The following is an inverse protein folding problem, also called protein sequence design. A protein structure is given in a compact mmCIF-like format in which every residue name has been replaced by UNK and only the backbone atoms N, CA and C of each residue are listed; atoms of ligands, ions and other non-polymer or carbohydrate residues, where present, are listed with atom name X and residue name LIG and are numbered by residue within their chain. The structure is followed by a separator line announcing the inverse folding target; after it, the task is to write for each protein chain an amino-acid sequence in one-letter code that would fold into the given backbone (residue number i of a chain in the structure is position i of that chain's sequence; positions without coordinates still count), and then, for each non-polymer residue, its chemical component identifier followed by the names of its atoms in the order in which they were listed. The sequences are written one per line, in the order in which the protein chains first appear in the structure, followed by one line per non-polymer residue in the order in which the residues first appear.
data_IF_214156606338
#
_entry.id   IF_214156606338
#
_cell.length_a   1.000
_cell.length_b   1.000
_cell.length_c   1.000
_cell.angle_alpha   90.00
_cell.angle_beta   90.00
_cell.angle_gamma   90.00
#
_symmetry.space_group_name_H-M   'P 1'
#
loop_
_entity.id
_entity.type
_entity.pdbx_description
1 polymer ?
#
# COMPACT_ATOMS: atom_id res chain seq x y z
N UNK A 1 43.37 -20.16 13.62
CA UNK A 1 43.07 -18.63 13.06
C UNK A 1 41.01 -19.00 13.32
N UNK A 2 40.84 -18.31 14.85
CA UNK A 2 39.10 -18.29 15.25
C UNK A 2 38.82 -17.70 14.23
N UNK A 3 37.62 -17.78 13.46
CA UNK A 3 36.40 -16.85 13.18
C UNK A 3 35.98 -16.69 13.94
N UNK A 4 35.43 -15.31 14.34
CA UNK A 4 35.06 -14.51 15.52
C UNK A 4 33.17 -15.02 15.29
N UNK A 5 32.95 -15.56 16.19
CA UNK A 5 31.47 -16.11 16.45
C UNK A 5 31.11 -14.48 16.39
N UNK A 6 29.49 -14.48 15.58
CA UNK A 6 28.79 -13.40 15.39
C UNK A 6 27.99 -13.74 17.00
N UNK A 7 28.51 -12.42 17.45
CA UNK A 7 27.48 -12.33 18.78
C UNK A 7 26.71 -11.73 18.52
N UNK A 8 25.15 -12.28 18.43
CA UNK A 8 24.46 -11.80 18.39
C UNK A 8 23.71 -10.28 18.85
N UNK A 9 23.77 -8.92 18.79
CA UNK A 9 23.57 -7.52 19.42
C UNK A 9 22.62 -8.24 20.16
N UNK A 10 22.42 -7.84 21.70
CA UNK A 10 20.81 -7.80 22.11
C UNK A 10 20.17 -7.07 20.98
N UNK A 11 19.01 -7.21 21.09
CA UNK A 11 18.10 -6.46 20.91
C UNK A 11 17.14 -6.49 21.81
N UNK A 12 16.66 -4.65 22.03
CA UNK A 12 15.51 -4.10 22.75
C UNK A 12 14.44 -4.04 22.07
N UNK A 13 13.20 -3.75 22.63
CA UNK A 13 11.86 -3.05 22.18
C UNK A 13 11.30 -1.87 22.57
N UNK A 14 11.26 -0.62 22.42
CA UNK A 14 10.18 0.72 23.08
C UNK A 14 9.05 0.56 22.39
N UNK A 15 7.93 0.66 23.09
CA UNK A 15 6.98 0.91 22.60
C UNK A 15 6.38 2.18 22.95
N UNK A 16 6.13 2.92 21.82
CA UNK A 16 5.84 4.43 21.45
C UNK A 16 4.01 4.42 21.60
N UNK A 17 3.78 5.28 22.81
CA UNK A 17 1.97 4.90 22.68
C UNK A 17 1.31 6.55 22.64
N UNK A 18 2.15 7.54 22.18
CA UNK A 18 2.08 9.45 21.62
C UNK A 18 2.53 9.94 21.56
N UNK A 19 2.09 11.49 20.47
CA UNK A 19 2.79 11.51 19.27
C UNK A 19 3.92 12.47 19.58
N UNK A 20 4.39 12.75 20.58
CA UNK A 20 5.25 13.20 21.13
C UNK A 20 6.54 12.55 20.99
N UNK A 21 6.36 11.41 21.27
CA UNK A 21 7.30 9.89 21.57
C UNK A 21 7.63 9.77 19.60
N UNK A 22 6.45 9.34 19.16
CA UNK A 22 6.38 9.70 17.97
C UNK A 22 7.16 10.26 16.74
N UNK A 23 7.22 11.89 17.02
CA UNK A 23 7.77 12.78 16.44
C UNK A 23 9.32 12.38 16.62
N UNK A 24 9.81 12.35 18.29
CA UNK A 24 11.25 11.97 18.70
C UNK A 24 11.70 10.90 17.77
N UNK A 25 11.19 10.30 17.18
CA UNK A 25 12.07 8.64 16.47
C UNK A 25 12.38 9.22 15.17
N UNK A 26 11.77 10.21 14.54
CA UNK A 26 11.81 11.02 13.24
C UNK A 26 13.27 10.75 12.46
N UNK A 27 14.41 11.29 13.04
CA UNK A 27 15.39 11.49 12.44
C UNK A 27 16.48 10.20 12.95
N UNK A 28 15.97 9.10 13.48
CA UNK A 28 16.40 7.93 13.65
C UNK A 28 15.93 6.88 13.09
N UNK A 29 14.15 7.31 12.97
CA UNK A 29 13.26 5.98 11.90
C UNK A 29 14.01 6.69 9.97
N UNK A 30 14.30 8.40 9.70
CA UNK A 30 14.64 8.47 8.37
C UNK A 30 16.04 7.86 8.18
N UNK A 31 16.79 7.98 9.10
CA UNK A 31 17.85 7.12 9.05
C UNK A 31 17.72 5.90 9.00
N UNK A 32 17.16 4.97 9.33
CA UNK A 32 17.30 3.74 9.30
C UNK A 32 16.75 3.29 7.90
N UNK A 33 15.52 4.39 7.33
CA UNK A 33 14.80 3.94 6.18
C UNK A 33 16.22 4.08 5.11
N UNK A 34 17.05 5.08 5.31
CA UNK A 34 18.18 5.37 4.00
C UNK A 34 19.12 4.12 3.79
N UNK A 35 19.42 3.38 4.79
CA UNK A 35 20.07 2.07 5.40
C UNK A 35 19.79 0.98 4.99
N UNK A 36 18.25 0.66 5.34
CA UNK A 36 17.30 -0.61 5.53
C UNK A 36 17.75 -1.32 3.78
N UNK A 37 17.48 -2.86 3.93
CA UNK A 37 17.90 -3.71 2.84
C UNK A 37 16.40 -3.78 2.31
N UNK A 38 15.85 -3.98 2.74
CA UNK A 38 14.28 -3.39 2.29
C UNK A 38 13.67 -2.43 2.38
N UNK A 39 13.46 -1.62 1.39
CA UNK A 39 12.97 0.16 1.00
C UNK A 39 11.16 -0.20 1.16
N UNK A 40 10.38 0.60 2.24
CA UNK A 40 9.41 0.16 2.31
C UNK A 40 8.43 1.49 2.22
N UNK A 41 7.86 1.87 1.40
CA UNK A 41 7.31 3.03 1.37
C UNK A 41 6.47 3.29 2.71
N UNK A 42 5.35 2.37 2.80
CA UNK A 42 4.16 2.36 3.44
C UNK A 42 4.83 1.99 4.83
N UNK A 43 6.21 2.10 5.39
CA UNK A 43 6.92 2.14 6.48
C UNK A 43 7.43 3.08 7.05
N UNK A 44 7.76 4.04 6.07
CA UNK A 44 8.40 5.41 6.47
C UNK A 44 7.80 6.58 7.38
N UNK A 45 8.71 7.24 8.42
CA UNK A 45 8.30 7.80 9.02
C UNK A 45 7.16 9.05 8.28
N UNK A 46 7.28 9.65 7.22
CA UNK A 46 6.41 10.53 6.71
C UNK A 46 4.98 9.43 6.77
N UNK A 47 5.00 8.51 6.01
CA UNK A 47 4.12 7.95 5.48
C UNK A 47 3.25 7.98 7.00
N UNK A 48 3.67 6.80 8.48
CA UNK A 48 3.19 6.64 9.27
C UNK A 48 2.38 7.65 9.96
N UNK A 49 3.39 8.92 10.13
CA UNK A 49 3.21 9.77 10.35
C UNK A 49 2.06 10.75 9.97
N UNK A 50 2.04 10.72 8.89
CA UNK A 50 1.09 11.51 7.58
C UNK A 50 -0.68 10.55 8.08
N UNK A 51 -0.44 9.30 8.05
CA UNK A 51 -1.86 8.50 8.32
C UNK A 51 -2.17 8.56 9.86
N UNK A 52 -1.33 8.58 10.86
CA UNK A 52 -1.95 9.10 12.16
C UNK A 52 -2.63 10.01 12.16
N UNK A 53 -1.76 11.28 11.44
CA UNK A 53 -2.53 13.00 11.97
C UNK A 53 -4.00 12.53 11.24
N UNK A 54 -3.93 12.21 9.75
CA UNK A 54 -5.34 12.10 9.29
C UNK A 54 -6.28 11.18 9.43
N UNK A 55 -5.54 10.14 9.69
CA UNK A 55 -6.17 8.44 9.34
C UNK A 55 -6.61 7.96 10.71
N UNK A 56 -6.44 8.36 11.78
CA UNK A 56 -6.58 8.23 13.05
C UNK A 56 -8.47 8.59 13.39
N UNK A 57 -8.78 7.91 14.43
CA UNK A 57 -10.57 8.25 14.67
C UNK A 57 -10.26 7.94 16.53
N UNK A 58 -11.32 8.75 16.82
CA UNK A 58 -11.65 8.72 18.07
C UNK A 58 -12.01 6.96 18.63
N UNK A 59 -11.02 6.90 19.52
CA UNK A 59 -10.52 5.41 19.92
C UNK A 59 -9.40 4.63 19.70
N UNK A 60 -8.75 4.95 18.51
CA UNK A 60 -7.45 4.10 18.24
C UNK A 60 -6.55 5.13 18.72
N UNK A 61 -5.28 3.99 19.56
CA UNK A 61 -4.55 3.92 20.24
C UNK A 61 -3.10 3.53 19.51
N UNK A 62 -2.13 4.84 19.17
CA UNK A 62 -0.88 4.78 18.89
C UNK A 62 0.57 3.43 19.40
N UNK A 63 0.54 2.26 18.67
CA UNK A 63 1.25 1.00 19.38
C UNK A 63 2.54 1.16 18.47
N UNK A 64 2.96 2.43 17.78
CA UNK A 64 4.37 1.70 17.49
C UNK A 64 5.92 1.02 17.94
N UNK A 65 6.10 -0.15 17.77
CA UNK A 65 7.16 -1.02 18.50
C UNK A 65 8.61 -0.47 17.34
N UNK A 66 9.41 -0.09 18.22
CA UNK A 66 10.91 0.60 18.03
C UNK A 66 11.47 -0.27 18.36
N UNK A 67 12.69 -0.96 17.37
CA UNK A 67 13.84 -2.09 18.09
C UNK A 67 15.29 -1.20 17.90
N UNK A 68 15.35 -1.44 18.93
CA UNK A 68 17.29 -1.08 18.99
C UNK A 68 17.83 -2.20 19.52
N UNK A 69 19.59 -1.87 18.71
CA UNK A 69 20.40 -2.71 18.99
C UNK A 69 21.44 -2.41 20.64
N UNK A 70 22.15 -2.97 21.17
CA UNK A 70 23.06 -2.96 22.32
C UNK A 70 23.86 -1.37 22.17
N UNK A 71 23.76 -0.46 20.95
CA UNK A 71 23.95 1.08 21.07
C UNK A 71 23.33 1.77 21.30
N UNK A 72 21.44 1.40 21.24
CA UNK A 72 20.94 1.98 21.19
C UNK A 72 20.40 3.00 19.68
N UNK A 73 20.73 2.16 18.64
CA UNK A 73 20.27 2.72 17.48
C UNK A 73 19.69 2.01 17.03
N UNK A 74 18.43 2.65 16.46
CA UNK A 74 17.14 2.09 15.76
C UNK A 74 17.29 1.31 14.82
N UNK A 75 17.20 -0.13 14.93
CA UNK A 75 17.32 -1.41 13.54
C UNK A 75 16.18 -1.83 13.55
N UNK A 76 15.10 -1.58 13.89
CA UNK A 76 13.42 -1.90 13.22
C UNK A 76 12.63 -1.00 13.82
N UNK A 77 11.61 -1.08 13.16
CA UNK A 77 10.04 -0.73 13.65
C UNK A 77 8.85 -1.26 12.93
N UNK A 78 8.00 -1.48 13.74
CA UNK A 78 6.64 -2.09 13.45
C UNK A 78 5.36 -1.18 13.80
N UNK A 79 5.16 -0.52 12.98
CA UNK A 79 4.26 0.50 12.95
C UNK A 79 2.59 0.42 13.37
N UNK A 80 2.25 0.10 14.12
CA UNK A 80 1.00 -0.61 14.95
C UNK A 80 -0.02 0.48 15.11
N UNK A 81 -1.46 0.57 15.16
CA UNK A 81 -2.59 1.43 15.72
C UNK A 81 -3.32 -0.20 16.47
N UNK A 82 -3.49 0.18 17.83
CA UNK A 82 -4.52 -0.23 18.84
C UNK A 82 -6.07 0.30 18.43
N UNK A 83 -6.83 -0.36 17.58
CA UNK A 83 -8.43 -0.21 17.41
C UNK A 83 -9.17 -1.23 18.33
N UNK A 84 -10.63 -0.51 18.59
CA UNK A 84 -11.59 -1.75 19.35
C UNK A 84 -11.76 -1.66 17.87
N UNK A 85 -12.54 -3.10 17.90
CA UNK A 85 -13.39 -3.40 16.60
C UNK A 85 -14.66 -4.76 17.31
N UNK A 86 -15.70 -4.42 16.83
CA UNK A 86 -16.64 -5.45 16.97
C UNK A 86 -16.60 -6.93 16.10
N UNK A 87 -16.07 -7.85 17.01
CA UNK A 87 -15.86 -9.91 16.23
C UNK A 87 -17.17 -10.23 17.45
N UNK A 88 -17.85 -10.96 16.50
CA UNK A 88 -18.90 -11.67 17.05
C UNK A 88 -19.66 -11.10 18.23
N UNK A 89 -20.43 -9.60 17.88
CA UNK A 89 -21.02 -8.97 19.19
C UNK A 89 -20.36 -8.52 20.36
N UNK A 90 -18.82 -8.31 19.91
CA UNK A 90 -18.01 -8.42 21.33
C UNK A 90 -16.98 -7.46 20.88
N UNK A 91 -16.52 -6.31 21.42
CA UNK A 91 -15.41 -5.26 21.17
C UNK A 91 -14.03 -5.71 22.05
N UNK A 92 -13.07 -5.87 21.07
CA UNK A 92 -11.81 -6.51 21.16
C UNK A 92 -11.27 -5.52 20.65
N UNK A 93 -9.67 -5.35 21.41
CA UNK A 93 -8.54 -4.39 20.81
C UNK A 93 -8.12 -5.30 20.20
N UNK A 94 -8.04 -4.95 18.34
CA UNK A 94 -6.89 -5.39 17.65
C UNK A 94 -5.75 -4.70 17.13
N UNK A 95 -4.80 -4.74 17.13
CA UNK A 95 -3.62 -4.40 16.95
C UNK A 95 -3.33 -4.80 15.08
N UNK A 96 -2.94 -3.79 14.22
CA UNK A 96 -2.83 -3.82 12.94
C UNK A 96 -2.09 -2.51 12.50
N UNK A 97 -1.47 -2.61 11.31
CA UNK A 97 -0.71 -1.68 10.64
C UNK A 97 -1.16 -0.02 10.59
N UNK A 98 -0.92 0.83 10.76
CA UNK A 98 -0.89 2.14 10.66
C UNK A 98 -1.22 2.38 9.08
N UNK A 99 -2.00 3.20 8.34
CA UNK A 99 -2.57 3.01 6.80
C UNK A 99 -3.30 2.97 6.56
N UNK A 100 -4.00 2.50 5.18
CA UNK A 100 -4.97 2.68 4.16
C UNK A 100 -5.55 1.48 3.85
N UNK A 101 -4.67 0.63 4.09
CA UNK A 101 -5.13 -0.92 3.33
C UNK A 101 -5.29 -1.43 2.25
N UNK A 102 -5.45 -0.35 1.24
CA UNK A 102 -5.56 -0.89 -0.43
C UNK A 102 -4.60 -0.82 -1.02
N UNK A 103 -3.38 -2.16 -0.81
CA UNK A 103 -2.37 -2.63 -1.90
C UNK A 103 -1.22 -1.67 -1.07
N UNK A 104 -1.20 -1.55 -0.29
CA UNK A 104 -0.27 -0.74 1.20
C UNK A 104 1.03 -1.48 1.40
N UNK A 105 1.02 -3.26 1.30
CA UNK A 105 1.58 -3.74 1.51
C UNK A 105 3.09 -3.28 3.08
N UNK A 106 2.34 -2.66 4.13
CA UNK A 106 3.17 -2.11 5.25
C UNK A 106 4.01 -2.89 5.65
N UNK A 107 3.85 -3.82 6.04
CA UNK A 107 5.07 -4.66 6.78
C UNK A 107 5.86 -4.20 8.11
N UNK A 108 7.14 -4.22 7.92
CA UNK A 108 8.21 -3.32 9.04
C UNK A 108 9.25 -2.92 8.42
N UNK A 109 9.94 -1.93 8.43
CA UNK A 109 11.09 -1.56 8.39
C UNK A 109 12.18 -2.28 9.35
N UNK A 110 13.35 -2.63 8.74
CA UNK A 110 14.74 -3.64 9.53
C UNK A 110 15.66 -3.07 8.91
N UNK A 111 16.71 -2.51 9.49
CA UNK A 111 18.26 -2.46 8.82
C UNK A 111 18.29 -3.39 8.10
N UNK A 112 18.68 -4.79 8.26
CA UNK A 112 19.22 -5.73 7.69
C UNK A 112 18.40 -7.50 8.27
N UNK A 113 18.20 -7.87 9.53
CA UNK A 113 17.66 -8.91 9.74
C UNK A 113 16.10 -8.97 9.99
N UNK A 114 15.41 -8.74 9.16
CA UNK A 114 14.11 -8.75 8.92
C UNK A 114 13.47 -9.54 10.08
N UNK A 115 14.19 -10.86 10.01
CA UNK A 115 13.49 -12.40 10.87
C UNK A 115 13.80 -11.94 12.30
N UNK A 116 14.75 -11.84 12.36
CA UNK A 116 15.32 -11.30 14.07
C UNK A 116 14.45 -10.59 14.90
N UNK A 117 14.43 -8.70 13.82
CA UNK A 117 12.74 -7.94 14.04
C UNK A 117 12.21 -8.50 14.42
N UNK A 118 11.43 -9.43 13.39
CA UNK A 118 10.10 -9.74 13.94
C UNK A 118 9.94 -10.78 15.12
N UNK A 119 10.80 -11.40 15.21
CA UNK A 119 11.01 -12.62 16.49
C UNK A 119 11.17 -11.96 17.63
N UNK A 120 12.30 -10.89 17.69
CA UNK A 120 11.99 -10.00 19.34
C UNK A 120 10.77 -8.85 19.22
N UNK A 121 10.17 -8.10 18.34
CA UNK A 121 8.77 -7.80 18.03
C UNK A 121 7.76 -8.85 18.70
N UNK A 122 7.81 -10.19 18.34
CA UNK A 122 6.56 -10.95 18.30
C UNK A 122 6.99 -11.88 20.03
N UNK A 123 8.14 -11.57 21.09
CA UNK A 123 8.35 -11.79 22.22
C UNK A 123 7.36 -10.93 22.36
N UNK A 124 7.90 -9.52 22.71
CA UNK A 124 6.99 -8.61 23.27
C UNK A 124 5.64 -8.31 22.51
N UNK A 125 5.25 -8.66 21.88
CA UNK A 125 3.62 -8.73 21.59
C UNK A 125 3.39 -9.79 23.02
N UNK A 126 3.64 -10.88 22.77
CA UNK A 126 3.63 -12.05 23.61
C UNK A 126 3.62 -11.34 25.66
N UNK A 127 4.67 -10.44 25.63
CA UNK A 127 4.56 -10.16 26.87
C UNK A 127 3.60 -8.96 26.97
N UNK A 128 3.18 -8.54 26.03
CA UNK A 128 2.03 -7.72 26.39
C UNK A 128 0.52 -7.95 25.98
N UNK A 129 0.80 -9.30 25.97
CA UNK A 129 -0.78 -9.82 25.18
C UNK A 129 -2.26 -9.04 26.31
N UNK A 130 -1.76 -9.37 27.57
CA UNK A 130 -3.01 -8.42 28.49
C UNK A 130 -4.01 -6.87 27.08
N UNK A 131 -3.48 -6.62 26.45
CA UNK A 131 -3.70 -5.68 26.39
C UNK A 131 -4.46 -5.16 24.68
N UNK A 132 -4.13 -6.70 24.26
CA UNK A 132 -4.52 -7.00 22.69
C UNK A 132 -5.47 -8.09 22.81
N UNK A 133 -6.42 -8.29 21.81
CA UNK A 133 -7.24 -9.83 21.08
C UNK A 133 -6.46 -10.37 20.41
N UNK A 134 -5.90 -9.48 18.99
CA UNK A 134 -6.08 -9.70 17.33
C UNK A 134 -4.63 -9.32 17.11
N UNK A 135 -3.75 -9.49 16.62
CA UNK A 135 -3.00 -9.18 15.59
C UNK A 135 -3.43 -9.28 13.99
N UNK A 136 -3.84 -8.22 13.76
CA UNK A 136 -4.36 -7.96 11.73
C UNK A 136 -2.94 -7.78 11.29
N UNK A 137 -2.04 -8.56 10.50
CA UNK A 137 -1.17 -8.34 9.63
C UNK A 137 -1.39 -8.47 8.42
N UNK A 138 -1.92 -7.53 7.45
CA UNK A 138 -2.35 -6.85 6.37
C UNK A 138 -1.25 -7.30 4.96
N UNK A 139 -1.70 -7.77 3.78
CA UNK A 139 -1.10 -7.68 2.60
C UNK A 139 0.83 -7.96 2.93
N UNK A 140 0.50 -9.28 3.69
CA UNK A 140 1.97 -10.37 3.67
C UNK A 140 2.45 -10.96 2.23
N UNK A 141 3.75 -10.66 2.12
CA UNK A 141 4.15 -11.63 0.94
C UNK A 141 4.36 -12.69 1.06
N UNK A 142 4.47 -13.53 0.71
CA UNK A 142 5.14 -14.54 0.84
C UNK A 142 6.31 -14.85 1.14
N UNK A 143 6.56 -15.90 2.24
CA UNK A 143 7.48 -16.12 2.62
C UNK A 143 7.92 -15.52 4.06
N UNK A 144 7.96 -14.29 4.60
CA UNK A 144 7.67 -13.55 5.31
C UNK A 144 7.83 -13.97 6.61
N UNK A 145 8.78 -13.79 7.46
CA UNK A 145 8.60 -14.75 8.72
C UNK A 145 7.38 -14.50 9.80
N UNK A 146 6.27 -13.77 9.89
CA UNK A 146 4.88 -14.09 10.45
C UNK A 146 4.03 -15.10 9.66
N UNK A 147 4.55 -15.28 8.14
CA UNK A 147 3.82 -16.16 7.46
C UNK A 147 4.09 -17.39 7.77
N UNK A 148 5.76 -17.75 8.29
CA UNK A 148 6.54 -18.54 8.44
C UNK A 148 5.86 -19.33 9.92
N UNK A 149 5.92 -18.38 10.78
CA UNK A 149 6.49 -18.55 12.14
C UNK A 149 4.79 -18.27 13.47
N UNK A 150 4.07 -17.48 12.32
CA UNK A 150 3.01 -17.57 13.14
C UNK A 150 1.61 -18.39 12.84
N UNK A 151 2.28 -19.19 11.56
CA UNK A 151 0.96 -20.61 11.44
C UNK A 151 0.96 -20.64 13.10
N UNK A 152 1.56 -21.04 13.52
CA UNK A 152 1.71 -21.90 14.75
C UNK A 152 2.37 -21.18 16.06
N UNK A 153 1.80 -19.66 16.11
CA UNK A 153 2.25 -18.98 17.39
C UNK A 153 2.60 -19.29 18.66
N UNK A 154 2.22 -20.69 18.96
CA UNK A 154 2.38 -21.32 20.29
C UNK A 154 1.11 -20.90 21.09
N UNK A 155 1.39 -21.67 22.43
CA UNK A 155 0.58 -21.38 23.24
C UNK A 155 -0.64 -20.38 23.83
N UNK A 156 -1.22 -20.76 23.58
CA UNK A 156 -2.37 -19.47 24.05
C UNK A 156 -3.07 -18.74 22.99
N UNK A 157 -2.40 -18.66 22.05
CA UNK A 157 -2.80 -18.40 20.47
C UNK A 157 -3.25 -19.31 19.62
N UNK A 158 -3.98 -18.86 18.79
CA UNK A 158 -4.17 -19.26 17.50
C UNK A 158 -4.42 -18.63 16.68
N UNK A 159 -3.99 -19.01 15.12
CA UNK A 159 -3.33 -18.07 13.76
C UNK A 159 -4.40 -18.79 12.69
N UNK A 160 -4.78 -17.68 11.61
CA UNK A 160 -5.57 -17.83 10.47
C UNK A 160 -5.21 -17.02 9.60
N UNK A 161 -4.50 -17.83 8.56
CA UNK A 161 -3.98 -17.13 7.03
C UNK A 161 -5.50 -17.12 5.79
N UNK A 162 -5.79 -15.80 5.28
CA UNK A 162 -6.35 -15.93 4.09
C UNK A 162 -5.70 -15.54 3.21
N UNK A 163 -6.04 -15.58 1.70
CA UNK A 163 -5.70 -14.70 0.49
C UNK A 163 -6.24 -13.04 1.21
N UNK A 164 -5.45 -12.56 0.54
CA UNK A 164 -5.84 -10.69 1.04
C UNK A 164 -5.95 -9.82 -0.44
N UNK A 165 -5.40 -9.01 -0.87
CA UNK A 165 -4.84 -8.22 -2.00
C UNK A 165 -4.08 -9.47 -3.17
N UNK A 166 -4.81 -9.19 -4.26
CA UNK A 166 -4.19 -9.69 -5.44
C UNK A 166 -4.28 -8.66 -6.51
N UNK A 167 -2.95 -8.31 -6.99
CA UNK A 167 -2.69 -7.25 -7.67
C UNK A 167 -2.02 -7.89 -9.24
N UNK A 168 -2.70 -7.09 -10.18
CA UNK A 168 -1.39 -6.98 -11.45
C UNK A 168 -0.38 -6.95 -11.23
N UNK A 169 0.76 -7.66 -12.30
CA UNK A 169 2.36 -7.22 -12.00
C UNK A 169 2.77 -7.92 -13.02
N UNK A 170 3.74 -6.94 -13.19
CA UNK A 170 4.55 -6.94 -14.93
C UNK A 170 5.82 -6.25 -14.59
N UNK A 171 6.86 -7.54 -14.79
CA UNK A 171 7.99 -7.15 -14.85
C UNK A 171 8.37 -6.46 -16.36
N UNK A 172 9.66 -5.47 -15.94
CA UNK A 172 9.98 -4.73 -17.30
C UNK A 172 11.59 -4.89 -17.54
N UNK A 173 11.48 -6.03 -17.71
CA UNK A 173 12.84 -6.65 -17.96
C UNK A 173 13.33 -7.00 -19.49
N UNK A 174 12.35 -6.06 -20.78
CA UNK A 174 12.28 -6.13 -22.19
C UNK A 174 12.18 -5.20 -22.29
N UNK A 175 11.62 -4.83 -23.82
CA UNK A 175 11.59 -3.40 -24.33
C UNK A 175 9.86 -3.84 -24.76
N UNK A 176 9.59 -2.35 -24.61
CA UNK A 176 7.78 -2.06 -24.89
C UNK A 176 7.25 -3.36 -26.07
N UNK A 177 7.86 -2.86 -27.23
CA UNK A 177 7.69 -3.39 -28.74
C UNK A 177 7.11 -5.19 -28.53
N UNK A 178 8.11 -5.90 -28.19
CA UNK A 178 8.08 -7.43 -27.32
C UNK A 178 6.88 -7.11 -26.47
N UNK A 179 7.01 -7.11 -25.49
CA UNK A 179 5.77 -6.50 -24.41
C UNK A 179 3.80 -6.38 -25.24
N UNK A 180 3.81 -5.16 -26.71
CA UNK A 180 2.82 -4.96 -27.18
C UNK A 180 2.73 -6.24 -28.12
N UNK A 181 3.89 -6.99 -28.61
CA UNK A 181 3.77 -8.14 -29.92
C UNK A 181 3.64 -9.52 -29.23
N UNK A 182 3.24 -9.63 -27.62
CA UNK A 182 2.78 -10.60 -27.28
C UNK A 182 1.69 -10.50 -26.67
N UNK A 183 0.73 -9.28 -26.78
CA UNK A 183 -0.79 -9.28 -26.54
C UNK A 183 -1.52 -10.06 -27.51
N UNK A 184 -2.81 -10.46 -27.38
CA UNK A 184 -3.58 -10.38 -28.31
C UNK A 184 -4.25 -9.47 -29.54
N UNK A 185 -4.02 -10.04 -30.73
CA UNK A 185 -4.47 -9.13 -32.31
C UNK A 185 -5.62 -8.23 -31.47
N UNK A 186 -6.77 -8.80 -30.87
CA UNK A 186 -7.78 -8.25 -30.77
C UNK A 186 -7.35 -6.34 -29.60
N UNK A 187 -6.81 -6.78 -28.84
CA UNK A 187 -5.67 -5.75 -27.53
C UNK A 187 -5.19 -4.64 -28.98
N UNK A 188 -4.39 -5.32 -29.46
CA UNK A 188 -3.45 -4.38 -30.19
C UNK A 188 -4.05 -3.61 -31.15
N UNK A 189 -5.06 -3.92 -31.53
CA UNK A 189 -6.24 -3.34 -32.65
C UNK A 189 -6.94 -2.82 -32.05
N UNK A 190 -7.33 -2.54 -30.55
CA UNK A 190 -8.16 -1.85 -29.75
C UNK A 190 -7.54 -1.01 -29.30
N UNK A 191 -6.34 -1.27 -28.75
CA UNK A 191 -5.35 -0.29 -28.40
C UNK A 191 -4.72 1.31 -29.25
N UNK A 192 -4.76 0.79 -30.63
CA UNK A 192 -4.41 1.54 -31.86
C UNK A 192 -5.76 2.63 -31.87
N UNK A 193 -7.29 1.86 -32.23
CA UNK A 193 -8.06 2.67 -32.28
C UNK A 193 -8.77 3.42 -31.45
N UNK A 194 -8.13 3.10 -29.66
CA UNK A 194 -8.47 4.31 -29.07
C UNK A 194 -7.23 5.39 -29.04
N UNK A 195 -5.94 5.51 -29.23
CA UNK A 195 -5.21 6.04 -29.84
C UNK A 195 -5.69 7.34 -30.86
N UNK A 196 -5.92 6.56 -32.18
CA UNK A 196 -6.07 7.38 -33.15
C UNK A 196 -7.52 8.02 -32.48
N UNK A 197 -8.74 7.47 -31.41
CA UNK A 197 -9.63 7.95 -31.25
C UNK A 197 -9.39 9.25 -30.94
N UNK A 198 -8.53 9.18 -29.66
CA UNK A 198 -7.87 10.29 -28.56
C UNK A 198 -7.82 11.47 -29.59
N UNK A 199 -6.79 11.45 -30.83
CA UNK A 199 -5.93 12.33 -32.02
C UNK A 199 -7.30 12.91 -32.32
N UNK A 200 -8.36 12.19 -32.77
CA UNK A 200 -9.39 12.88 -33.58
C UNK A 200 -10.29 13.72 -32.96
N UNK A 201 -10.46 12.97 -31.89
CA UNK A 201 -11.60 13.79 -30.91
C UNK A 201 -11.38 14.80 -30.02
N UNK A 202 -10.18 14.87 -29.65
CA UNK A 202 -9.14 15.51 -29.02
C UNK A 202 -7.65 16.11 -29.43
N UNK A 203 -7.62 16.49 -30.77
CA UNK A 203 -6.55 16.92 -31.16
C UNK A 203 -5.15 17.97 -30.41
N UNK A 204 -5.67 18.70 -29.03
CA UNK A 204 -4.46 18.97 -28.29
C UNK A 204 -4.73 18.28 -26.70
N UNK A 205 -5.14 16.92 -27.15
CA UNK A 205 -4.54 16.50 -25.69
C UNK A 205 -3.11 15.84 -25.66
N UNK A 206 -2.66 16.46 -24.37
CA UNK A 206 -1.39 16.11 -23.72
C UNK A 206 -1.25 15.63 -22.66
N UNK A 207 -0.05 15.31 -22.62
CA UNK A 207 -0.01 14.92 -20.56
C UNK A 207 0.70 15.46 -19.94
N UNK A 208 0.38 15.69 -19.21
CA UNK A 208 0.63 16.65 -18.10
C UNK A 208 1.56 16.01 -16.82
N UNK A 209 2.67 15.86 -16.81
CA UNK A 209 2.95 15.46 -15.22
C UNK A 209 4.24 15.90 -14.33
N UNK A 210 3.58 15.93 -13.59
CA UNK A 210 3.57 16.58 -11.87
C UNK A 210 4.61 15.04 -10.90
N UNK A 211 6.00 15.91 -11.00
CA UNK A 211 6.55 14.65 -10.02
C UNK A 211 7.86 15.46 -8.68
N UNK A 212 7.46 17.07 -8.95
CA UNK A 212 8.22 17.50 -8.38
C UNK A 212 7.40 18.20 -6.82
N UNK A 213 8.16 18.00 -5.62
CA UNK A 213 6.96 18.54 -4.25
C UNK A 213 5.66 19.88 -4.22
N UNK A 214 7.17 20.98 -5.55
CA UNK A 214 6.26 22.07 -5.84
C UNK A 214 5.25 21.88 -6.92
N UNK A 215 4.90 20.87 -7.88
CA UNK A 215 4.02 21.03 -8.58
C UNK A 215 3.00 20.00 -8.08
N UNK A 216 2.86 18.72 -7.47
CA UNK A 216 2.55 17.53 -7.23
C UNK A 216 1.21 17.81 -6.43
N UNK A 217 1.05 18.76 -5.77
CA UNK A 217 -0.35 19.37 -5.19
C UNK A 217 -1.47 19.86 -5.88
N UNK A 218 -1.35 20.73 -6.89
CA UNK A 218 -1.44 21.35 -7.73
C UNK A 218 -2.10 20.52 -8.55
N UNK A 219 -1.72 19.26 -9.08
CA UNK A 219 -1.39 18.34 -9.86
C UNK A 219 -2.80 17.23 -9.27
N UNK A 220 -2.39 17.20 -7.65
CA UNK A 220 -3.55 16.50 -7.46
C UNK A 220 -4.71 17.47 -6.94
N UNK A 221 -5.02 18.46 -6.82
CA UNK A 221 -6.00 19.03 -6.54
C UNK A 221 -6.71 19.24 -8.46
N UNK A 222 -6.43 19.02 -9.46
CA UNK A 222 -7.18 18.79 -10.44
C UNK A 222 -7.07 17.36 -10.53
N UNK A 223 -6.94 16.02 -10.19
CA UNK A 223 -6.83 14.93 -10.03
C UNK A 223 -8.46 14.99 -9.15
N UNK A 224 -8.55 15.54 -7.97
CA UNK A 224 -9.18 15.41 -7.34
C UNK A 224 -10.59 16.00 -7.96
N UNK A 225 -10.55 17.37 -8.60
CA UNK A 225 -11.64 17.71 -9.34
C UNK A 225 -12.44 16.27 -10.40
N UNK A 226 -11.25 15.91 -11.18
CA UNK A 226 -11.97 14.53 -12.16
C UNK A 226 -12.78 13.32 -11.12
N UNK A 227 -12.51 13.54 -9.93
CA UNK A 227 -13.15 12.44 -9.02
C UNK A 227 -14.75 12.89 -8.44
N UNK A 228 -14.36 14.23 -7.73
CA UNK A 228 -15.47 14.58 -7.90
C UNK A 228 -16.68 14.73 -9.36
N UNK A 229 -16.44 14.85 -10.26
CA UNK A 229 -16.85 15.02 -11.53
C UNK A 229 -17.22 13.15 -11.96
N UNK A 230 -16.74 12.19 -11.72
CA UNK A 230 -17.20 11.09 -11.82
C UNK A 230 -17.95 10.74 -10.72
N UNK A 231 -18.20 10.99 -9.13
CA UNK A 231 -18.80 10.72 -8.30
C UNK A 231 -19.92 11.21 -8.75
N UNK A 232 -20.17 12.94 -9.37
CA UNK A 232 -21.58 12.83 -9.62
C UNK A 232 -21.96 12.45 -10.57
N UNK A 233 -21.56 12.09 -11.61
CA UNK A 233 -22.17 10.74 -12.60
C UNK A 233 -22.20 9.64 -12.05
N UNK A 234 -22.39 9.44 -10.90
CA UNK A 234 -22.93 8.09 -10.32
C UNK A 234 -21.48 6.89 -10.53
N UNK A 235 -20.25 7.48 -10.81
CA UNK A 235 -19.09 6.52 -11.15
C UNK A 235 -18.27 6.30 -9.77
N UNK A 236 -17.22 5.57 -9.71
CA UNK A 236 -16.32 5.30 -8.54
C UNK A 236 -15.62 6.71 -8.14
N UNK A 237 -15.04 5.60 -6.53
CA UNK A 237 -14.63 6.69 -6.06
C UNK A 237 -13.63 6.09 -5.84
N UNK A 238 -12.08 7.15 -5.41
CA UNK A 238 -10.73 6.69 -5.33
C UNK A 238 -9.90 7.50 -4.30
N UNK A 239 -9.33 8.47 -4.19
CA UNK A 239 -8.79 9.40 -3.19
C UNK A 239 -10.39 10.21 -2.46
N UNK A 240 -10.86 11.51 -3.32
CA UNK A 240 -11.93 12.51 -2.56
C UNK A 240 -13.39 12.10 -2.16
N UNK A 241 -13.05 10.85 -2.02
CA UNK A 241 -14.57 10.43 -1.04
C UNK A 241 -14.82 10.86 0.58
N UNK A 242 -13.33 10.51 0.91
CA UNK A 242 -12.94 10.66 1.90
C UNK A 242 -12.29 11.77 2.56
N UNK A 243 -12.44 13.34 2.51
CA UNK A 243 -11.74 14.20 3.11
C UNK A 243 -10.12 14.12 3.91
N UNK A 244 -10.36 12.95 4.73
CA UNK A 244 -9.08 12.74 5.80
C UNK A 244 -8.32 12.10 4.54
N UNK A 245 -8.37 11.21 3.65
CA UNK A 245 -8.25 10.35 2.78
C UNK A 245 -7.14 12.07 1.66
N UNK A 246 -8.23 12.31 1.18
CA UNK A 246 -7.83 13.56 0.68
C UNK A 246 -6.25 14.72 1.11
N UNK A 247 -6.33 15.26 2.21
CA UNK A 247 -5.57 15.34 3.28
C UNK A 247 -4.18 14.73 3.71
N UNK A 248 -4.41 13.54 3.83
CA UNK A 248 -3.37 12.57 3.85
C UNK A 248 -2.59 12.63 2.83
N UNK A 249 -3.22 13.00 1.57
CA UNK A 249 -2.54 12.31 0.11
C UNK A 249 -1.33 13.81 -0.13
N UNK A 250 -2.09 15.30 0.16
CA UNK A 250 -1.70 16.61 0.28
C UNK A 250 -0.63 16.58 0.79
N UNK A 251 -0.36 16.11 2.28
CA UNK A 251 0.62 15.87 3.24
C UNK A 251 1.42 14.86 2.73
N UNK A 252 1.19 13.93 2.42
CA UNK A 252 2.43 12.82 1.82
C UNK A 252 2.73 12.98 0.29
N UNK A 253 2.52 13.51 -0.61
CA UNK A 253 2.70 13.17 -1.60
C UNK A 253 4.01 14.43 -1.72
N UNK A 254 3.44 15.35 -1.43
CA UNK A 254 5.21 16.23 -1.44
C UNK A 254 6.79 15.16 -0.86
N UNK A 255 6.40 14.78 0.13
CA UNK A 255 7.39 13.73 0.78
C UNK A 255 7.92 12.84 -0.08
N UNK A 256 6.75 12.04 -1.09
CA UNK A 256 7.75 11.39 -1.84
C UNK A 256 8.45 11.96 -3.32
N UNK A 257 7.30 12.80 -3.75
CA UNK A 257 7.98 13.51 -4.83
C UNK A 257 9.32 14.39 -4.67
N UNK A 258 9.73 14.30 -3.60
CA UNK A 258 11.38 14.68 -2.80
C UNK A 258 12.37 13.69 -2.92
N UNK A 259 11.82 12.37 -3.18
CA UNK A 259 12.49 11.26 -3.26
C UNK A 259 12.60 10.43 -4.62
N UNK A 260 11.54 11.36 -5.80
CA UNK A 260 11.30 10.41 -6.95
C UNK A 260 10.12 9.08 -6.63
N UNK A 261 9.59 9.33 -5.82
CA UNK A 261 8.57 8.24 -5.19
C UNK A 261 7.43 8.57 -5.33
N UNK A 262 6.85 9.65 -5.77
CA UNK A 262 5.43 9.91 -6.33
C UNK A 262 5.25 11.16 -8.08
N UNK A 263 4.14 10.61 -8.36
CA UNK A 263 3.99 11.44 -9.95
C UNK A 263 2.17 11.42 -9.87
N UNK A 264 1.87 12.61 -9.88
CA UNK A 264 0.80 12.76 -10.97
C UNK A 264 0.54 13.18 -11.90
N UNK A 265 -0.49 12.37 -12.82
CA UNK A 265 -0.19 12.30 -14.50
C UNK A 265 -1.68 12.76 -14.43
N UNK A 266 -1.89 13.84 -15.49
CA UNK A 266 -2.65 14.21 -16.04
C UNK A 266 -2.81 13.83 -17.66
N UNK A 267 -4.17 13.12 -18.17
CA UNK A 267 -4.10 14.12 -19.59
C UNK A 267 -5.23 15.29 -19.58
N UNK A 268 -4.64 16.14 -20.19
CA UNK A 268 -5.37 17.30 -20.47
C UNK A 268 -5.50 17.49 -22.21
N UNK A 269 -6.79 18.06 -22.00
CA UNK A 269 -7.35 18.99 -23.66
C UNK A 269 -7.45 20.40 -23.27
N UNK A 270 -7.61 20.97 -24.41
CA UNK A 270 -7.93 22.57 -24.57
C UNK A 270 -9.55 22.39 -23.65
N UNK A 271 -10.30 21.52 -23.82
CA UNK A 271 -11.72 21.67 -22.56
C UNK A 271 -11.50 20.77 -21.08
N UNK A 272 -10.04 20.69 -20.76
CA UNK A 272 -9.87 20.23 -19.28
C UNK A 272 -9.18 19.40 -19.42
N UNK A 273 -9.70 18.28 -18.15
CA UNK A 273 -8.96 17.29 -18.06
C UNK A 273 -9.74 16.30 -18.16
N UNK A 274 -8.79 15.32 -18.88
CA UNK A 274 -9.92 14.01 -19.19
C UNK A 274 -9.64 12.63 -18.46
N UNK A 275 -8.71 12.47 -17.91
CA UNK A 275 -8.14 11.75 -17.20
C UNK A 275 -6.89 11.56 -15.91
N UNK A 276 -7.05 11.03 -15.11
CA UNK A 276 -5.89 11.48 -14.30
C UNK A 276 -5.63 9.91 -13.51
N UNK A 277 -4.10 9.83 -12.97
CA UNK A 277 -3.89 8.46 -12.30
C UNK A 277 -2.65 9.12 -11.18
N UNK A 278 -2.75 8.99 -9.69
CA UNK A 278 -1.78 8.68 -8.97
C UNK A 278 -0.62 7.77 -9.10
N UNK A 279 0.53 7.64 -8.97
CA UNK A 279 1.38 6.81 -9.21
C UNK A 279 2.24 6.91 -7.95
N UNK A 280 2.49 5.94 -7.76
CA UNK A 280 3.73 5.75 -6.14
C UNK A 280 4.82 4.95 -6.53
N UNK A 281 6.28 5.12 -6.42
CA UNK A 281 7.23 3.93 -6.32
C UNK A 281 7.99 3.35 -5.13
N UNK A 282 7.75 2.24 -5.19
CA UNK A 282 8.86 1.79 -4.34
C UNK A 282 9.85 0.72 -4.12
N UNK A 283 11.06 1.35 -4.30
CA UNK A 283 12.20 0.69 -4.63
C UNK A 283 12.28 0.55 -6.17
N UNK A 284 12.10 -0.32 -6.70
CA UNK A 284 12.11 -0.56 -8.37
C UNK A 284 10.83 -1.15 -8.90
N UNK A 285 9.58 -0.49 -8.15
CA UNK A 285 8.65 -0.92 -8.78
C UNK A 285 8.01 0.33 -8.43
N UNK A 286 7.11 0.17 -9.75
CA UNK A 286 5.81 0.94 -9.96
C UNK A 286 4.76 0.83 -9.52
N UNK A 287 3.66 1.54 -8.30
CA UNK A 287 2.68 1.21 -8.57
C UNK A 287 1.69 2.31 -8.97
N UNK A 288 0.90 1.79 -9.95
CA UNK A 288 -0.11 2.64 -10.53
C UNK A 288 -1.50 2.45 -9.68
N UNK A 289 -1.82 3.81 -9.07
CA UNK A 289 -2.82 3.58 -8.42
C UNK A 289 -3.94 4.90 -9.05
N UNK A 290 -5.39 5.02 -8.43
CA UNK A 290 -6.37 6.04 -8.15
C UNK A 290 -6.79 6.00 -9.80
N UNK A 291 -6.61 5.51 -10.76
CA UNK A 291 -6.57 6.14 -12.02
C UNK A 291 -8.29 6.87 -12.13
N UNK A 292 -8.90 7.71 -12.94
CA UNK A 292 -9.87 7.97 -13.13
C UNK A 292 -10.09 8.92 -14.16
N UNK A 293 -10.94 8.78 -14.32
CA UNK A 293 -11.46 10.23 -15.58
C UNK A 293 -12.49 11.20 -15.83
N UNK A 294 -13.02 11.51 -16.89
CA UNK A 294 -14.02 13.06 -16.40
C UNK A 294 -15.33 11.70 -17.23
N UNK A 295 -16.54 11.41 -17.01
CA UNK A 295 -17.78 11.06 -17.30
C UNK A 295 -18.11 11.47 -18.64
N UNK A 296 -18.12 13.01 -19.01
CA UNK A 296 -18.04 13.05 -20.01
C UNK A 296 -17.57 12.66 -21.71
N UNK A 297 -16.25 11.95 -21.13
CA UNK A 297 -15.39 11.75 -22.25
C UNK A 297 -15.30 10.19 -21.82
N UNK A 298 -15.87 9.45 -21.59
CA UNK A 298 -16.18 7.78 -20.87
C UNK A 298 -15.63 7.20 -22.37
N UNK A 299 -16.03 7.23 -23.12
CA UNK A 299 -16.68 6.70 -24.64
C UNK A 299 -14.70 6.61 -25.43
N UNK A 300 -13.79 7.76 -24.87
CA UNK A 300 -12.34 7.43 -25.52
C UNK A 300 -11.45 6.35 -24.57
N UNK A 301 -12.06 6.33 -23.54
CA UNK A 301 -11.67 5.48 -22.66
C UNK A 301 -10.07 6.01 -21.75
N UNK A 302 -10.33 7.26 -21.52
CA UNK A 302 -8.96 7.92 -20.99
C UNK A 302 -8.29 7.72 -20.37
N UNK A 303 -8.62 6.90 -19.10
CA UNK A 303 -7.47 6.59 -18.02
C UNK A 303 -6.90 4.85 -18.31
N UNK A 304 -7.91 4.47 -19.44
CA UNK A 304 -7.40 3.14 -19.78
C UNK A 304 -5.85 3.51 -20.59
N UNK A 305 -6.08 4.51 -21.41
CA UNK A 305 -5.06 5.32 -22.87
C UNK A 305 -4.14 5.54 -21.35
N UNK A 306 -4.36 6.20 -20.26
CA UNK A 306 -3.22 7.11 -19.21
C UNK A 306 -2.21 5.90 -18.52
N UNK A 307 -3.07 4.83 -18.34
CA UNK A 307 -2.34 4.19 -17.45
C UNK A 307 -1.33 2.61 -18.70
N UNK A 308 -2.26 2.52 -19.98
CA UNK A 308 -1.13 1.90 -20.65
C UNK A 308 0.12 2.74 -21.26
N UNK A 309 -0.01 4.09 -21.26
CA UNK A 309 1.01 5.19 -21.07
C UNK A 309 1.86 5.02 -19.98
N UNK A 310 2.09 5.08 -19.23
CA UNK A 310 2.36 4.70 -17.97
C UNK A 310 3.59 3.49 -17.51
N UNK A 311 2.34 2.79 -18.16
CA UNK A 311 3.29 1.16 -18.23
C UNK A 311 4.35 1.11 -19.58
N UNK A 312 3.72 1.73 -20.54
CA UNK A 312 4.74 2.06 -21.72
C UNK A 312 5.98 2.55 -20.65
N UNK A 313 6.00 4.11 -20.55
CA UNK A 313 7.17 4.99 -20.09
C UNK A 313 7.62 3.90 -18.70
N UNK A 314 7.11 3.14 -18.16
CA UNK A 314 7.66 2.50 -16.92
C UNK A 314 8.95 1.41 -17.78
N UNK A 315 8.18 0.69 -19.22
CA UNK A 315 9.83 -0.07 -19.75
C UNK A 315 10.64 0.99 -19.89
N UNK A 316 10.97 2.11 -20.21
CA UNK A 316 11.45 2.92 -20.64
C UNK A 316 11.83 3.74 -19.30
N UNK A 317 12.16 3.31 -18.26
CA UNK A 317 12.42 3.59 -17.21
C UNK A 317 13.56 2.54 -16.25
N UNK A 318 13.84 2.66 -15.17
CA UNK A 318 14.87 2.06 -14.41
C UNK A 318 13.83 0.91 -14.06
N UNK A 319 12.91 0.85 -13.64
CA UNK A 319 12.13 0.08 -12.55
C UNK A 319 12.18 -1.11 -13.09
N UNK A 320 12.34 -2.23 -12.24
CA UNK A 320 11.98 -3.64 -12.50
C UNK A 320 10.88 -4.35 -12.89
N UNK A 321 9.54 -3.52 -12.00
CA UNK A 321 8.66 -3.76 -11.88
C UNK A 321 6.79 -2.40 -12.19
N UNK A 322 6.14 -3.39 -12.67
CA UNK A 322 5.15 -2.32 -12.80
C UNK A 322 3.87 -3.13 -12.09
N UNK A 323 3.41 -2.40 -11.32
CA UNK A 323 1.76 -2.88 -10.17
C UNK A 323 0.80 -2.33 -10.35
N UNK A 324 -0.51 -2.79 -10.65
CA UNK A 324 -1.83 -2.13 -10.50
C UNK A 324 -2.37 -2.02 -9.47
N UNK A 325 -2.89 -1.05 -8.43
CA UNK A 325 -3.64 -1.18 -7.34
C UNK A 325 -5.26 -0.31 -7.39
N UNK A 326 -6.21 -1.11 -7.16
CA UNK A 326 -7.44 -0.12 -6.66
C UNK A 326 -8.08 0.43 -8.39
N UNK A 327 -7.60 -0.22 -9.55
CA UNK A 327 -7.98 0.88 -10.30
C UNK A 327 -9.11 -0.58 -10.79
N UNK A 328 -10.48 -0.05 -10.92
CA UNK A 328 -11.88 0.02 -11.63
C UNK A 328 -12.03 -0.41 -12.60
N UNK A 329 -11.92 -1.48 -13.59
CA UNK A 329 -12.51 -1.23 -14.82
C UNK A 329 -14.25 -0.99 -14.83
N UNK A 330 -15.15 -0.30 -15.72
CA UNK A 330 -16.65 -0.70 -15.57
C UNK A 330 -16.44 -1.94 -16.21
N UNK A 331 -18.16 -2.15 -15.43
CA UNK A 331 -19.06 -3.60 -15.47
C UNK A 331 -19.18 -3.27 -17.59
N UNK A 332 -18.69 -4.69 -17.99
CA UNK A 332 -18.64 -4.41 -19.42
C UNK A 332 -18.11 -3.97 -20.06
N UNK A 333 -16.91 -3.61 -19.42
CA UNK A 333 -15.60 -3.09 -20.08
C UNK A 333 -15.24 -3.72 -21.61
N UNK A 334 -15.26 -3.19 -22.56
CA UNK A 334 -14.66 -3.73 -23.98
C UNK A 334 -12.92 -3.83 -24.14
N UNK A 335 -12.28 -3.34 -22.80
CA UNK A 335 -11.60 -2.91 -23.30
C UNK A 335 -10.25 -3.07 -21.23
N UNK A 336 -9.69 -4.41 -21.64
CA UNK A 336 -8.98 -4.09 -20.22
C UNK A 336 -7.57 -3.80 -19.91
N UNK A 337 -7.43 -3.10 -18.64
CA UNK A 337 -5.60 -2.92 -18.29
C UNK A 337 -4.93 -4.03 -17.89
N UNK A 338 -5.87 -4.97 -17.71
CA UNK A 338 -5.31 -6.07 -16.89
C UNK A 338 -4.86 -7.05 -17.77
N UNK A 339 -5.49 -7.01 -19.38
CA UNK A 339 -4.91 -7.59 -20.75
C UNK A 339 -3.24 -6.77 -20.75
N UNK A 340 -2.88 -5.91 -20.35
CA UNK A 340 -1.06 -5.22 -20.23
C UNK A 340 -0.33 -6.07 -19.09
N UNK A 341 -0.97 -6.48 -18.13
CA UNK A 341 0.07 -6.95 -17.01
C UNK A 341 -0.02 -9.05 -17.34
N UNK A 342 0.69 -9.59 -17.63
CA UNK A 342 1.24 -11.01 -17.35
C UNK A 342 1.21 -11.64 -16.30
N UNK A 343 1.36 -11.52 -14.95
CA UNK A 343 1.48 -11.26 -13.59
C UNK A 343 0.46 -11.46 -12.74
N UNK A 344 0.35 -11.60 -11.37
CA UNK A 344 -0.55 -11.71 -10.98
C UNK A 344 0.80 -11.12 -9.42
N UNK A 345 0.54 -10.65 -8.35
CA UNK A 345 0.72 -10.59 -7.31
C UNK A 345 0.03 -10.72 -6.12
N UNK A 346 -0.01 -11.80 -5.14
CA UNK A 346 -0.93 -12.21 -4.12
C UNK A 346 -0.31 -12.08 -2.66
N UNK A 347 -0.97 -11.72 -1.87
CA UNK A 347 -0.75 -11.50 -0.87
C UNK A 347 -1.85 -11.89 0.15
N UNK A 348 -0.88 -11.85 1.28
CA UNK A 348 -2.13 -12.82 2.53
C UNK A 348 -2.46 -11.90 4.16
N UNK A 349 -3.72 -11.89 4.20
CA UNK A 349 -3.83 -11.63 5.85
C UNK A 349 -3.56 -12.93 6.80
N UNK A 350 -2.81 -12.39 7.50
CA UNK A 350 -2.88 -12.80 8.97
C UNK A 350 -3.31 -12.68 10.24
N UNK A 351 -4.43 -12.99 10.81
CA UNK A 351 -4.99 -12.91 12.24
C UNK A 351 -4.61 -13.73 13.10
N UNK A 352 -3.76 -13.31 14.08
CA UNK A 352 -3.35 -14.46 15.41
C UNK A 352 -4.28 -13.56 16.27
N UNK A 353 -5.17 -14.26 16.95
CA UNK A 353 -5.69 -14.30 18.35
C UNK A 353 -4.95 -14.79 19.55
N UNK A 354 -5.48 -14.24 20.40
CA UNK A 354 -5.07 -14.34 21.99
C UNK A 354 -6.12 -15.19 22.36
N UNK A 355 -6.16 -16.33 23.02
CA UNK A 355 -6.88 -17.45 23.55
C UNK A 355 -6.86 -17.39 24.89
N UNK A 356 -5.92 -16.52 25.39
CA UNK A 356 -6.26 -16.71 26.82
C UNK A 356 -6.82 -14.82 27.30
N UNK A 357 -7.15 -14.32 26.43
CA UNK A 357 -8.29 -13.33 26.87
C UNK A 357 -9.40 -13.50 27.50
N UNK A 358 -10.21 -12.91 27.84
CA UNK A 358 -11.54 -13.35 28.33
C UNK A 358 -12.84 -13.88 26.98
N UNK A 359 -12.22 -12.66 26.11
CA UNK A 359 -13.03 -12.72 24.74
C UNK A 359 -12.66 -13.65 23.66
N UNK A 360 -11.28 -13.93 23.51
CA UNK A 360 -10.99 -13.94 22.58
C UNK A 360 -11.50 -16.11 22.18
N UNK A 361 -11.29 -16.97 22.82
CA UNK A 361 -12.48 -18.08 22.47
C UNK A 361 -13.57 -18.17 22.26
N UNK A 362 -14.05 -17.39 22.94
CA UNK A 362 -15.71 -17.30 22.34
C UNK A 362 -16.06 -16.61 20.80
N UNK A 363 -14.88 -15.48 20.54
CA UNK A 363 -15.17 -15.08 19.13
C UNK A 363 -14.85 -15.95 18.35
N UNK A 364 -13.59 -16.87 18.34
CA UNK A 364 -13.67 -17.83 17.62
C UNK A 364 -14.49 -18.91 17.27
N UNK A 365 -14.71 -19.50 18.47
CA UNK A 365 -16.21 -20.13 18.32
C UNK A 365 -16.98 -19.93 17.87
N UNK A 366 -17.61 -18.36 17.80
CA UNK A 366 -18.70 -18.31 17.22
C UNK A 366 -18.56 -17.61 15.32
N UNK A 367 -17.29 -17.70 15.18
CA UNK A 367 -16.73 -17.75 13.66
C UNK A 367 -16.78 -18.74 12.97
N UNK A 368 -16.10 -19.86 13.34
CA UNK A 368 -16.63 -21.77 13.27
C UNK A 368 -18.05 -21.67 13.16
N UNK A 369 -18.57 -21.12 13.88
CA UNK A 369 -19.68 -21.32 13.82
C UNK A 369 -20.56 -20.98 12.61
N UNK A 370 -20.31 -19.83 12.19
CA UNK A 370 -20.97 -19.03 11.10
C UNK A 370 -20.59 -19.84 9.95
N UNK A 371 -19.43 -19.96 10.01
CA UNK A 371 -18.46 -21.15 8.61
C UNK A 371 -19.25 -22.17 8.31
N UNK A 372 -19.76 -22.79 9.38
CA UNK A 372 -20.77 -23.93 8.60
C UNK A 372 -22.28 -23.60 8.50
N UNK A 373 -22.54 -22.55 8.84
CA UNK A 373 -23.91 -22.02 8.49
C UNK A 373 -24.25 -21.40 6.90
N UNK A 374 -23.02 -21.35 5.75
CA UNK A 374 -22.91 -20.74 5.00
C UNK A 374 -23.02 -21.50 3.93
#
# INVERSE_FOLDING_TARGET
MNLPESRASVLSVTLVRDESALLALRSAWESLEDQAVEYGLYVTWGYVHHAWQHLAEPGHALWVMAVHDAAERLVGVLPLVRVPERHYGMTVQVLRHIGIWEGDRPGLLALEDADRVWSVLWQELVALRSEWQVLDLRELVSGCWPLRELQRPGRGFSSESLPDIEAPYQRLDGDWELHVATRRDAVQAQWARMQQRLQLEQPGACMVVAQGPDDIVEALERYLALEQALVQAGGGVTIGSDPRRAAFYRAWLPVLARRGDAAVWLLASDGGELAGLVRLRCGDTWIERHACYDPAHADITPSLLLTVEALQQAFESTAEASTLVSVREPEGASASVLDWYDGRSLTRRLSVWNLQSRLGPIALLKGLGSKFRG
#
